data_IF_415746691413
#
_entry.id   IF_415746691413
#
_cell.length_a   1.000
_cell.length_b   1.000
_cell.length_c   1.000
_cell.angle_alpha   90.00
_cell.angle_beta   90.00
_cell.angle_gamma   90.00
#
_symmetry.space_group_name_H-M   'P 1'
#
loop_
_entity.id
_entity.type
_entity.pdbx_description
1 polymer ?
#
# COMPACT_ATOMS: atom_id res chain seq x y z
N UNK A 1 7.68 -26.50 -60.65
CA UNK A 1 8.12 -25.42 -59.44
C UNK A 1 6.72 -25.65 -58.77
N UNK A 2 7.07 -26.25 -57.61
CA UNK A 2 6.48 -26.51 -56.35
C UNK A 2 7.29 -26.20 -55.22
N UNK A 3 7.15 -24.62 -54.86
CA UNK A 3 7.85 -23.95 -53.64
C UNK A 3 7.10 -24.89 -52.32
N UNK A 4 8.23 -25.08 -51.89
CA UNK A 4 7.84 -26.01 -50.20
C UNK A 4 8.64 -24.90 -49.11
N UNK A 5 7.08 -23.76 -48.85
CA UNK A 5 7.25 -22.60 -47.92
C UNK A 5 7.58 -23.56 -46.30
N UNK A 6 8.31 -23.21 -45.77
CA UNK A 6 8.85 -23.39 -44.56
C UNK A 6 7.88 -23.25 -43.22
N UNK A 7 7.27 -24.70 -43.09
CA UNK A 7 6.20 -23.97 -42.12
C UNK A 7 6.91 -24.14 -40.26
N UNK A 8 7.01 -22.29 -40.60
CA UNK A 8 7.55 -22.03 -38.89
C UNK A 8 6.51 -22.55 -37.63
N UNK A 9 7.35 -23.38 -37.39
CA UNK A 9 6.11 -24.19 -36.15
C UNK A 9 6.79 -23.15 -34.96
N UNK A 10 5.76 -21.74 -34.48
CA UNK A 10 6.13 -21.20 -33.72
C UNK A 10 5.61 -22.08 -32.43
N UNK A 11 6.49 -22.95 -31.48
CA UNK A 11 6.56 -23.59 -30.31
C UNK A 11 5.45 -22.80 -29.55
N UNK A 12 4.86 -23.53 -28.90
CA UNK A 12 3.86 -22.66 -27.28
C UNK A 12 4.77 -22.55 -26.93
N UNK A 13 4.61 -21.03 -26.11
CA UNK A 13 5.51 -20.50 -25.08
C UNK A 13 4.69 -21.31 -23.85
N UNK A 14 6.19 -22.33 -23.26
CA UNK A 14 5.80 -22.47 -22.43
C UNK A 14 5.89 -21.46 -21.13
N UNK A 15 5.29 -21.57 -20.47
CA UNK A 15 4.33 -20.84 -19.01
C UNK A 15 4.93 -21.64 -17.37
N UNK A 16 6.06 -21.14 -17.50
CA UNK A 16 6.48 -21.83 -15.87
C UNK A 16 5.69 -20.73 -15.03
N UNK A 17 4.97 -21.48 -13.93
CA UNK A 17 5.09 -21.26 -12.59
C UNK A 17 5.34 -21.41 -11.03
N UNK A 18 5.56 -20.49 -10.36
CA UNK A 18 5.82 -21.23 -8.91
C UNK A 18 4.61 -20.68 -8.08
N UNK A 19 4.57 -21.30 -7.40
CA UNK A 19 3.08 -21.61 -6.94
C UNK A 19 3.74 -21.60 -5.40
N UNK A 20 3.40 -20.35 -4.01
CA UNK A 20 3.90 -20.58 -2.46
C UNK A 20 3.08 -20.75 -2.33
N UNK A 21 2.57 -22.01 -1.61
CA UNK A 21 1.19 -22.51 -0.77
C UNK A 21 1.16 -21.99 0.66
N UNK A 22 2.20 -21.03 1.12
CA UNK A 22 2.10 -20.88 2.83
C UNK A 22 3.06 -19.45 2.93
N UNK A 23 2.02 -18.23 2.84
CA UNK A 23 2.72 -17.17 3.36
C UNK A 23 2.97 -17.11 4.52
N UNK A 24 4.43 -18.10 5.24
CA UNK A 24 4.71 -17.20 6.45
C UNK A 24 6.13 -16.48 6.50
N UNK A 25 6.50 -16.02 7.29
CA UNK A 25 7.69 -14.98 7.12
C UNK A 25 9.07 -15.58 6.21
N UNK A 26 9.07 -16.93 6.43
CA UNK A 26 10.62 -17.79 5.83
C UNK A 26 10.14 -18.16 3.99
N UNK A 27 9.31 -17.15 3.88
CA UNK A 27 8.74 -17.02 2.24
C UNK A 27 8.79 -15.94 1.81
N UNK A 28 9.44 -14.42 2.52
CA UNK A 28 9.95 -13.81 2.59
C UNK A 28 11.17 -13.52 1.42
N UNK A 29 11.13 -12.68 0.42
CA UNK A 29 12.60 -12.54 -0.08
C UNK A 29 12.44 -11.61 -1.54
N UNK A 30 13.54 -11.74 -2.13
CA UNK A 30 13.59 -11.37 -3.27
C UNK A 30 13.74 -12.50 -4.60
N UNK A 31 12.46 -12.69 -5.83
CA UNK A 31 12.02 -13.89 -5.86
C UNK A 31 12.60 -13.10 -7.82
N UNK A 32 13.35 -14.05 -8.66
CA UNK A 32 13.40 -13.27 -9.66
C UNK A 32 13.11 -15.05 -10.82
N UNK A 33 12.59 -14.90 -12.10
CA UNK A 33 12.51 -15.59 -12.82
C UNK A 33 13.86 -15.83 -14.17
N UNK A 34 14.42 -16.83 -14.08
CA UNK A 34 15.94 -16.87 -14.88
C UNK A 34 15.63 -17.95 -15.84
N UNK A 35 15.82 -17.77 -17.26
CA UNK A 35 15.57 -18.75 -18.57
C UNK A 35 16.80 -18.56 -19.12
N UNK A 36 16.72 -19.96 -19.52
CA UNK A 36 18.52 -20.36 -20.40
C UNK A 36 17.59 -19.85 -22.37
N UNK A 37 18.31 -19.54 -22.95
CA UNK A 37 17.61 -19.50 -24.05
C UNK A 37 19.21 -19.90 -24.84
N UNK A 38 18.90 -20.92 -26.01
CA UNK A 38 19.83 -21.24 -26.34
C UNK A 38 19.34 -21.55 -27.86
N UNK A 39 19.66 -21.88 -29.04
CA UNK A 39 19.42 -22.17 -30.36
C UNK A 39 18.94 -20.82 -31.53
N UNK A 40 19.03 -19.97 -30.90
CA UNK A 40 19.18 -18.51 -31.15
C UNK A 40 20.52 -17.92 -32.38
N UNK A 41 19.64 -18.24 -33.69
CA UNK A 41 20.71 -18.16 -34.77
C UNK A 41 20.70 -16.39 -35.22
N UNK A 42 21.48 -16.12 -35.06
CA UNK A 42 21.87 -15.03 -35.62
C UNK A 42 22.00 -14.72 -37.12
N UNK A 43 21.85 -13.48 -37.70
CA UNK A 43 21.98 -13.15 -39.27
C UNK A 43 23.69 -13.74 -39.54
N UNK A 44 24.78 -13.93 -38.83
CA UNK A 44 25.54 -14.31 -39.07
C UNK A 44 26.64 -15.77 -38.86
N UNK A 45 25.39 -16.36 -39.07
CA UNK A 45 25.24 -17.93 -38.42
C UNK A 45 26.10 -18.38 -37.17
N UNK A 46 26.28 -17.19 -36.27
CA UNK A 46 26.39 -17.67 -35.01
C UNK A 46 24.93 -17.90 -34.08
N UNK A 47 25.20 -18.70 -33.03
CA UNK A 47 24.01 -19.60 -32.18
C UNK A 47 24.60 -19.06 -30.90
N UNK A 48 23.48 -18.08 -30.50
CA UNK A 48 23.95 -17.81 -29.01
C UNK A 48 23.41 -18.51 -28.45
N UNK A 49 24.13 -18.99 -26.77
CA UNK A 49 23.53 -18.90 -25.47
C UNK A 49 23.75 -18.41 -24.60
N UNK A 50 22.74 -17.65 -24.26
CA UNK A 50 22.74 -16.72 -23.25
C UNK A 50 21.45 -16.79 -22.04
N UNK A 51 21.45 -16.54 -21.10
CA UNK A 51 20.87 -16.55 -19.54
C UNK A 51 20.14 -15.48 -19.42
N UNK A 52 18.71 -15.50 -19.96
CA UNK A 52 17.76 -14.18 -19.22
C UNK A 52 17.64 -14.12 -18.06
N UNK A 53 17.21 -12.65 -16.68
CA UNK A 53 17.08 -12.60 -15.27
C UNK A 53 15.88 -11.86 -15.55
N UNK A 54 15.02 -11.69 -14.86
CA UNK A 54 13.69 -11.05 -14.90
C UNK A 54 14.58 -9.59 -13.53
N UNK A 55 13.91 -8.72 -13.11
CA UNK A 55 13.80 -7.92 -12.15
C UNK A 55 13.17 -8.33 -11.04
N UNK A 56 13.90 -8.18 -9.69
CA UNK A 56 13.39 -9.28 -8.61
C UNK A 56 12.34 -8.63 -8.53
N UNK A 57 11.38 -9.52 -8.06
CA UNK A 57 10.24 -8.79 -7.15
C UNK A 57 9.88 -9.16 -5.66
N UNK A 58 9.70 -8.49 -5.21
CA UNK A 58 9.82 -8.68 -3.63
C UNK A 58 8.74 -9.36 -2.20
N UNK A 59 8.66 -10.53 -2.57
CA UNK A 59 7.76 -10.79 -1.36
C UNK A 59 7.80 -10.35 -0.09
N UNK A 60 6.32 -9.86 0.44
CA UNK A 60 6.76 -9.53 2.03
C UNK A 60 5.40 -10.19 2.23
N UNK A 61 5.40 -10.78 3.66
CA UNK A 61 4.24 -11.06 4.30
C UNK A 61 3.64 -9.22 4.73
N UNK A 62 2.22 -9.63 4.32
CA UNK A 62 1.28 -8.45 4.97
C UNK A 62 1.44 -8.30 6.40
N UNK A 63 1.40 -7.45 6.90
CA UNK A 63 1.46 -7.56 8.35
C UNK A 63 1.38 -5.57 8.89
N UNK A 64 1.06 -5.48 10.16
CA UNK A 64 0.66 -4.09 10.89
C UNK A 64 1.14 -4.22 11.84
N UNK A 65 1.66 -3.61 12.78
CA UNK A 65 2.10 -3.54 14.16
C UNK A 65 1.42 -2.66 14.84
N UNK A 66 1.41 -2.72 16.02
CA UNK A 66 0.72 -1.61 16.99
C UNK A 66 1.76 0.02 16.56
N UNK A 67 0.40 1.05 17.08
CA UNK A 67 0.83 2.31 17.49
C UNK A 67 1.75 2.24 18.01
N UNK A 68 2.92 3.10 18.43
CA UNK A 68 4.18 3.58 19.16
C UNK A 68 3.22 4.56 20.49
N UNK A 69 4.17 4.15 21.82
CA UNK A 69 3.68 4.61 22.44
C UNK A 69 3.61 6.53 22.77
N UNK A 70 2.76 7.11 22.09
CA UNK A 70 2.55 8.59 22.33
C UNK A 70 1.82 9.34 23.59
N UNK A 71 1.66 10.74 23.01
CA UNK A 71 1.09 11.45 24.36
C UNK A 71 -0.01 12.10 23.74
N UNK A 72 -1.48 12.47 24.56
CA UNK A 72 -2.48 13.28 23.53
C UNK A 72 -1.46 15.16 23.07
N UNK A 73 -1.91 15.02 21.77
CA UNK A 73 -1.77 16.33 21.10
C UNK A 73 -3.08 17.13 21.27
N UNK A 74 -2.55 18.41 21.17
CA UNK A 74 -3.39 19.62 21.54
C UNK A 74 -3.40 20.39 20.18
N UNK A 75 -4.13 20.61 19.66
CA UNK A 75 -3.86 21.58 18.25
C UNK A 75 -5.01 22.70 18.29
N UNK A 76 -4.76 24.04 18.02
CA UNK A 76 -5.07 25.08 18.32
C UNK A 76 -5.52 25.95 17.12
N UNK A 77 -7.01 25.80 16.44
CA UNK A 77 -6.90 26.67 15.13
C UNK A 77 -8.12 27.49 15.48
N UNK A 78 -7.75 29.12 14.93
CA UNK A 78 -8.89 29.39 14.49
C UNK A 78 -10.13 28.98 13.58
N UNK A 79 -11.10 29.74 13.97
CA UNK A 79 -12.17 29.36 12.49
C UNK A 79 -11.92 29.95 11.51
N UNK A 80 -12.37 28.92 10.45
CA UNK A 80 -12.10 29.44 8.86
C UNK A 80 -10.66 29.19 8.50
N UNK A 81 -9.69 28.80 9.77
CA UNK A 81 -8.54 28.04 8.94
C UNK A 81 -7.94 26.56 8.76
N UNK A 82 -7.03 26.09 8.35
CA UNK A 82 -6.79 25.11 7.93
C UNK A 82 -6.11 24.16 9.15
N UNK A 83 -6.76 23.32 9.46
CA UNK A 83 -6.35 22.20 10.69
C UNK A 83 -5.38 21.35 9.97
N UNK A 84 -4.47 20.65 10.86
CA UNK A 84 -3.84 19.63 10.67
C UNK A 84 -4.00 18.31 11.79
N UNK A 85 -4.44 17.49 12.13
CA UNK A 85 -4.38 16.88 12.95
C UNK A 85 -3.11 15.21 12.87
N UNK A 86 -2.30 15.44 13.47
CA UNK A 86 -0.93 14.30 13.49
C UNK A 86 -1.79 12.86 13.79
N UNK A 87 -1.56 11.97 12.83
CA UNK A 87 -1.82 10.85 13.39
C UNK A 87 -0.11 10.52 13.82
N UNK A 88 -0.22 10.04 14.95
CA UNK A 88 0.94 10.19 16.03
C UNK A 88 1.47 8.60 16.31
N UNK A 89 2.57 7.99 16.30
CA UNK A 89 3.33 6.89 16.25
C UNK A 89 2.27 5.56 15.25
N UNK A 90 2.49 6.72 14.18
CA UNK A 90 1.58 5.45 12.97
C UNK A 90 2.64 3.67 12.83
N UNK A 91 1.83 2.81 12.77
CA UNK A 91 2.20 1.89 13.06
C UNK A 91 2.75 1.04 11.42
N UNK A 92 3.60 0.57 11.32
CA UNK A 92 4.48 -0.16 10.01
C UNK A 92 3.61 -1.39 9.70
N UNK A 93 3.38 -0.55 8.06
CA UNK A 93 2.21 -1.57 7.36
C UNK A 93 3.12 -1.76 6.12
N UNK A 94 3.31 -3.31 6.07
CA UNK A 94 3.55 -3.78 4.99
C UNK A 94 2.14 -4.70 4.45
N UNK A 95 2.08 -4.63 2.97
CA UNK A 95 2.92 -3.73 2.20
C UNK A 95 2.25 -2.34 2.57
N UNK A 96 2.84 -1.03 2.52
CA UNK A 96 2.39 0.11 1.72
C UNK A 96 2.09 0.48 1.14
N UNK A 97 1.30 1.94 0.61
CA UNK A 97 1.03 2.48 1.84
C UNK A 97 -0.07 2.22 2.50
N UNK A 98 0.03 2.53 3.71
CA UNK A 98 -1.44 2.14 4.70
C UNK A 98 -2.46 3.19 4.73
N UNK A 99 -4.01 2.54 4.47
CA UNK A 99 -4.96 3.84 4.55
C UNK A 99 -5.10 3.78 5.81
N UNK A 100 -5.20 5.55 6.60
CA UNK A 100 -5.33 6.40 6.98
C UNK A 100 -6.79 6.81 7.29
N UNK A 101 -7.36 6.80 8.70
CA UNK A 101 -8.90 7.50 8.57
C UNK A 101 -8.42 8.29 10.23
N UNK A 102 -9.47 9.02 10.56
CA UNK A 102 -10.03 9.41 11.85
C UNK A 102 -11.47 9.53 11.99
N UNK A 103 -11.58 9.15 13.20
CA UNK A 103 -12.74 9.19 13.85
C UNK A 103 -12.87 9.99 15.28
N UNK A 104 -13.90 10.55 14.83
CA UNK A 104 -14.35 11.76 16.43
C UNK A 104 -15.09 10.65 17.72
N UNK A 105 -14.71 11.31 18.38
CA UNK A 105 -15.27 10.77 19.85
C UNK A 105 -16.34 11.53 20.03
N UNK A 106 -17.26 10.53 20.47
CA UNK A 106 -18.68 10.92 20.76
C UNK A 106 -19.88 11.16 19.48
N UNK A 107 -18.75 10.90 18.39
CA UNK A 107 -19.88 11.37 16.80
C UNK A 107 -20.75 9.78 16.94
N UNK A 108 -21.99 10.04 16.51
CA UNK A 108 -22.99 8.85 15.64
C UNK A 108 -22.34 8.02 14.56
N UNK A 109 -21.35 8.61 13.92
CA UNK A 109 -20.55 8.15 12.95
C UNK A 109 -20.01 6.95 13.53
N UNK A 110 -19.67 5.81 13.01
CA UNK A 110 -19.34 4.49 13.12
C UNK A 110 -17.84 4.58 12.27
N UNK A 111 -17.96 5.66 10.81
CA UNK A 111 -17.03 5.26 9.74
C UNK A 111 -16.13 6.41 9.79
N UNK A 112 -15.05 6.33 8.98
CA UNK A 112 -13.85 7.36 8.72
C UNK A 112 -14.91 8.76 8.61
N UNK A 113 -13.80 9.66 8.74
CA UNK A 113 -14.54 10.64 8.95
C UNK A 113 -14.33 11.66 7.26
N UNK A 114 -13.23 10.96 6.87
CA UNK A 114 -12.73 11.19 4.90
C UNK A 114 -13.61 10.43 3.53
N UNK A 115 -14.68 9.95 4.38
CA UNK A 115 -15.26 8.72 3.23
C UNK A 115 -16.55 9.52 2.84
N UNK A 116 -16.81 11.14 3.66
CA UNK A 116 -17.70 11.57 2.86
C UNK A 116 -17.08 11.95 2.34
N UNK A 117 -18.00 11.79 0.10
CA UNK A 117 -18.22 13.03 -0.70
C UNK A 117 -18.09 14.41 -0.29
N UNK A 118 -18.98 14.95 0.33
CA UNK A 118 -18.66 16.44 0.57
C UNK A 118 -18.19 16.40 1.96
N UNK A 119 -17.01 15.58 2.34
CA UNK A 119 -16.39 16.18 4.06
C UNK A 119 -15.49 17.31 3.78
N UNK A 120 -15.29 18.33 4.61
CA UNK A 120 -14.31 19.20 4.61
C UNK A 120 -12.84 18.37 5.07
N UNK A 121 -12.77 16.86 5.28
CA UNK A 121 -11.96 15.83 6.18
C UNK A 121 -11.12 15.43 4.82
N UNK A 122 -9.72 15.86 4.70
CA UNK A 122 -8.76 15.38 4.06
C UNK A 122 -7.44 14.03 4.55
N UNK A 123 -7.91 12.99 4.57
CA UNK A 123 -7.03 12.09 4.93
C UNK A 123 -5.39 12.33 4.25
N UNK A 124 -4.84 11.98 4.75
CA UNK A 124 -2.67 12.56 4.01
C UNK A 124 -1.82 10.98 4.55
N UNK A 125 -0.97 10.66 4.37
CA UNK A 125 -0.40 9.71 4.41
C UNK A 125 0.38 9.82 6.10
N UNK A 126 -0.06 10.95 6.66
CA UNK A 126 0.33 10.71 8.32
C UNK A 126 -0.69 11.65 9.03
N UNK A 127 -1.66 11.97 8.61
CA UNK A 127 -2.44 12.30 9.49
C UNK A 127 -4.31 12.56 8.54
N UNK A 128 -4.98 13.75 9.52
CA UNK A 128 -5.54 14.29 8.17
C UNK A 128 -5.58 16.04 8.23
N UNK A 129 -5.95 16.45 7.28
CA UNK A 129 -6.95 17.81 7.36
C UNK A 129 -8.01 18.56 7.22
N UNK A 130 -8.34 19.64 8.01
CA UNK A 130 -9.73 20.11 7.95
C UNK A 130 -9.41 21.50 7.18
N UNK A 131 -10.21 21.71 6.32
CA UNK A 131 -9.97 22.42 5.23
C UNK A 131 -10.89 24.25 5.68
N UNK A 132 -11.93 24.07 6.18
CA UNK A 132 -12.35 25.06 6.87
C UNK A 132 -12.71 24.46 8.45
N UNK A 133 -12.20 25.15 9.22
CA UNK A 133 -12.69 24.61 10.95
C UNK A 133 -13.74 25.60 11.11
N UNK A 134 -14.46 25.10 11.72
CA UNK A 134 -15.99 25.61 12.44
C UNK A 134 -15.94 24.88 13.96
N UNK A 135 -16.62 25.75 14.75
CA UNK A 135 -16.75 25.59 15.96
C UNK A 135 -17.04 24.11 16.61
N UNK A 136 -18.25 23.64 14.84
CA UNK A 136 -18.23 22.09 15.59
C UNK A 136 -17.36 21.04 15.43
N UNK A 137 -16.18 21.41 14.74
CA UNK A 137 -15.43 20.71 14.35
C UNK A 137 -14.23 20.78 15.93
N UNK A 138 -14.47 21.21 17.33
CA UNK A 138 -13.92 21.16 18.17
C UNK A 138 -13.97 19.35 18.64
N UNK A 139 -13.04 19.00 19.28
CA UNK A 139 -13.23 17.87 19.51
C UNK A 139 -11.74 16.87 20.53
N UNK A 140 -12.23 15.60 20.24
CA UNK A 140 -11.30 14.50 20.25
C UNK A 140 -11.10 13.51 19.13
N UNK A 141 -10.54 13.27 18.70
CA UNK A 141 -10.36 12.48 17.32
C UNK A 141 -9.01 11.01 17.47
N UNK A 142 -9.57 10.57 16.95
CA UNK A 142 -8.39 8.90 17.31
C UNK A 142 -8.30 8.63 15.66
N UNK A 143 -6.99 8.46 15.53
CA UNK A 143 -6.41 7.84 14.50
C UNK A 143 -6.81 6.32 14.23
N UNK A 144 -7.03 5.97 13.19
CA UNK A 144 -7.31 4.60 12.42
C UNK A 144 -6.63 4.06 11.24
N UNK A 145 -5.59 3.01 11.29
CA UNK A 145 -5.40 2.70 10.14
C UNK A 145 -5.21 1.01 10.01
N UNK A 146 -5.45 1.14 8.86
CA UNK A 146 -6.26 -0.31 8.21
C UNK A 146 -4.75 -0.59 6.99
N UNK A 147 -4.34 -1.53 6.82
CA UNK A 147 -3.71 -2.71 5.83
C UNK A 147 -4.83 -3.25 4.98
N UNK A 148 -4.90 -2.83 3.78
CA UNK A 148 -5.85 -2.88 2.60
C UNK A 148 -5.43 -4.72 2.28
N UNK A 149 -4.51 -5.09 2.40
CA UNK A 149 -4.06 -6.94 2.27
C UNK A 149 -4.53 -7.51 2.91
N UNK A 150 -4.65 -7.29 4.44
CA UNK A 150 -5.32 -7.83 5.28
C UNK A 150 -6.48 -7.54 6.01
N UNK A 151 -6.98 -6.32 5.66
CA UNK A 151 -7.98 -5.83 6.54
C UNK A 151 -7.70 -5.59 7.44
N UNK A 152 -7.04 -5.67 8.46
CA UNK A 152 -6.89 -5.50 9.50
C UNK A 152 -6.55 -4.53 10.09
N UNK A 153 -7.31 -3.46 11.23
CA UNK A 153 -6.95 -2.33 11.41
C UNK A 153 -6.35 -1.98 13.18
N UNK A 154 -6.45 -0.57 13.12
CA UNK A 154 -5.61 -0.34 14.30
C UNK A 154 -5.92 0.99 14.61
N UNK A 155 -6.36 0.90 15.91
CA UNK A 155 -6.68 2.17 16.25
C UNK A 155 -5.84 2.93 17.58
N UNK A 156 -5.56 3.93 17.26
CA UNK A 156 -4.29 5.17 18.00
C UNK A 156 -5.10 5.05 19.32
N UNK A 157 -3.78 4.53 20.84
CA UNK A 157 -3.80 4.74 21.95
C UNK A 157 -4.20 5.81 22.43
N UNK A 158 -4.12 7.06 21.86
CA UNK A 158 -4.00 8.27 22.25
C UNK A 158 -4.80 9.38 21.17
N UNK A 159 -5.26 10.31 21.95
CA UNK A 159 -6.61 11.08 21.03
C UNK A 159 -5.91 12.58 20.32
N UNK A 160 -6.11 13.38 19.77
CA UNK A 160 -5.60 14.30 19.38
C UNK A 160 -6.87 15.39 19.55
N UNK A 161 -6.59 16.46 20.28
CA UNK A 161 -7.99 17.01 20.50
C UNK A 161 -7.10 18.27 19.80
N UNK A 162 -8.37 19.05 19.26
CA UNK A 162 -8.69 19.95 18.31
C UNK A 162 -9.70 20.97 19.42
N UNK A 163 -9.25 22.63 19.33
CA UNK A 163 -9.91 22.98 19.81
C UNK A 163 -9.86 24.31 19.13
N UNK A 164 -11.16 24.96 18.64
CA UNK A 164 -11.18 26.23 18.13
C UNK A 164 -11.52 27.14 18.34
#
# INVERSE_FOLDING_TARGET
>A
MVNSSPRYWRKPKARTLLTIISGKQQTEGDYQCVAAVSEVRLSNRQVIKTTLVSDPIKLRRARITKFDQTTNHYVHVEQGQVARLPCAGLPDVVPGPAEICFIKSNSDFEGCLSDKVDSNYLSTATGMQIAVVQPHHEGEYYCVVRNEYTKQTRKSPRYVKLRV
#
